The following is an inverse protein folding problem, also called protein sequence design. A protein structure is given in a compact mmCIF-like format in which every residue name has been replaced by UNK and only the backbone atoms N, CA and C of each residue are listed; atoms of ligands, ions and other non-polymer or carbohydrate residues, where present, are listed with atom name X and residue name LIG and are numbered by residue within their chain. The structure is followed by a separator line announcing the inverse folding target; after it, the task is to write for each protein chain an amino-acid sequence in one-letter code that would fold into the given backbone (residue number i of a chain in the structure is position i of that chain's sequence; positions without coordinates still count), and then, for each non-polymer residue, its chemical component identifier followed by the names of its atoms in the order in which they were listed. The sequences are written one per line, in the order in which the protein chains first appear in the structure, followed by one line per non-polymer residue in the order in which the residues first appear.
data_IF_310739624116
#
_entry.id   IF_310739624116
#
_cell.length_a   1.000
_cell.length_b   1.000
_cell.length_c   1.000
_cell.angle_alpha   90.00
_cell.angle_beta   90.00
_cell.angle_gamma   90.00
#
_symmetry.space_group_name_H-M   'P 1'
#
loop_
_entity.id
_entity.type
_entity.pdbx_description
1 polymer ?
#
# COMPACT_ATOMS: atom_id res chain seq x y z
N UNK A 1 1.68 -6.05 5.33
CA UNK A 1 1.03 -4.40 5.28
C UNK A 1 2.52 -3.84 5.01
N UNK A 2 2.26 -3.27 3.98
CA UNK A 2 3.15 -1.90 3.62
C UNK A 2 3.94 -1.09 5.29
N UNK A 3 5.11 -0.79 5.46
CA UNK A 3 5.38 0.30 6.05
C UNK A 3 5.45 1.78 6.00
N UNK A 4 5.42 2.97 6.98
CA UNK A 4 5.73 3.86 6.32
C UNK A 4 7.17 3.95 5.69
N UNK A 5 8.19 3.35 5.73
CA UNK A 5 8.93 3.48 5.33
C UNK A 5 9.43 2.90 3.75
N UNK A 6 7.95 1.75 3.26
CA UNK A 6 7.85 1.59 2.13
C UNK A 6 7.06 2.69 1.41
N UNK A 7 5.75 3.34 1.53
CA UNK A 7 5.64 4.46 1.16
C UNK A 7 6.45 5.14 1.37
N UNK A 8 7.32 5.82 1.83
CA UNK A 8 8.50 7.47 1.92
C UNK A 8 10.16 6.51 1.02
N UNK A 9 10.05 5.53 0.29
CA UNK A 9 11.08 5.12 -0.58
C UNK A 9 11.25 5.74 -1.52
N UNK A 10 9.87 6.35 -2.43
CA UNK A 10 10.12 7.00 -3.64
C UNK A 10 10.58 8.39 -3.31
N UNK A 11 10.46 8.65 -2.28
CA UNK A 11 10.62 10.15 -1.73
C UNK A 11 12.03 9.98 -1.47
N UNK A 12 12.81 9.16 -0.39
CA UNK A 12 14.28 9.04 0.08
C UNK A 12 15.45 8.68 -1.43
N UNK A 13 14.57 7.98 -2.09
CA UNK A 13 15.53 7.22 -3.33
C UNK A 13 15.56 8.89 -4.42
N UNK A 14 15.23 9.69 -4.79
CA UNK A 14 14.72 10.52 -5.23
C UNK A 14 15.88 11.71 -4.52
N UNK A 15 15.80 12.27 -3.02
CA UNK A 15 16.66 12.78 -2.30
C UNK A 15 17.70 11.91 -2.33
N UNK A 16 18.33 10.40 -2.12
CA UNK A 16 19.96 9.73 -1.79
C UNK A 16 20.07 10.28 -3.77
N UNK A 17 19.60 10.01 -4.89
CA UNK A 17 19.74 10.72 -6.06
C UNK A 17 20.39 12.47 -6.39
N UNK A 18 19.85 13.27 -5.67
CA UNK A 18 20.07 14.36 -5.71
C UNK A 18 21.90 14.88 -5.34
N UNK A 19 22.61 15.73 -6.33
CA UNK A 19 24.03 16.19 -6.12
C UNK A 19 24.46 16.25 -5.03
N UNK A 20 25.46 16.24 -4.32
CA UNK A 20 26.39 16.52 -3.18
C UNK A 20 26.36 18.15 -3.62
N UNK A 21 26.12 19.23 -3.88
CA UNK A 21 26.50 20.36 -4.32
C UNK A 21 25.69 21.07 -3.41
N UNK A 22 26.16 22.70 -3.14
CA UNK A 22 25.38 23.64 -2.60
C UNK A 22 24.82 24.50 -3.51
N UNK A 23 24.88 24.32 -4.65
CA UNK A 23 23.79 25.11 -5.69
C UNK A 23 22.66 24.29 -6.26
N UNK A 24 22.72 22.97 -5.42
CA UNK A 24 21.52 21.94 -5.88
C UNK A 24 20.37 21.82 -5.22
N UNK A 25 20.13 22.53 -4.22
CA UNK A 25 19.25 22.31 -2.79
C UNK A 25 17.89 22.43 -3.60
N UNK A 26 17.18 21.22 -2.58
CA UNK A 26 15.64 21.51 -3.46
C UNK A 26 14.74 21.86 -2.02
N UNK A 27 13.92 22.79 -2.32
CA UNK A 27 12.43 23.21 -1.63
C UNK A 27 11.56 21.76 -1.31
N UNK A 28 11.40 21.47 0.21
CA UNK A 28 10.24 20.19 -0.22
C UNK A 28 8.78 21.15 0.08
N UNK A 29 8.13 20.45 -0.25
CA UNK A 29 6.40 21.30 0.21
C UNK A 29 5.83 19.95 0.54
N UNK A 30 5.66 19.77 1.67
CA UNK A 30 4.35 18.78 2.35
C UNK A 30 2.84 19.47 2.67
N UNK A 31 1.96 18.85 1.96
CA UNK A 31 0.54 18.81 2.32
C UNK A 31 0.03 17.97 3.12
N UNK A 32 -0.44 17.92 4.42
CA UNK A 32 -1.60 16.88 5.07
C UNK A 32 -0.74 16.36 5.73
N UNK A 33 -0.84 14.51 5.58
CA UNK A 33 0.00 13.48 5.65
C UNK A 33 1.35 13.88 5.18
N UNK A 34 1.48 14.55 3.75
CA UNK A 34 2.82 14.44 3.37
C UNK A 34 4.02 15.28 4.18
N UNK A 35 3.57 16.11 5.07
CA UNK A 35 4.58 16.30 6.27
C UNK A 35 5.56 15.43 6.98
N UNK A 36 4.89 14.24 7.30
CA UNK A 36 5.39 13.67 8.03
C UNK A 36 6.71 13.40 7.14
N UNK A 37 6.68 12.84 5.81
CA UNK A 37 7.20 12.38 4.78
C UNK A 37 8.52 13.59 4.23
N UNK A 38 8.16 14.66 4.40
CA UNK A 38 9.42 15.80 3.83
C UNK A 38 10.24 16.06 5.48
N UNK A 39 9.40 15.77 7.04
CA UNK A 39 10.44 16.07 7.70
C UNK A 39 11.61 15.12 8.12
N UNK A 40 10.95 13.83 7.31
CA UNK A 40 11.77 12.63 7.85
C UNK A 40 12.98 12.91 6.62
N UNK A 41 12.75 13.62 5.36
CA UNK A 41 13.69 13.94 4.32
C UNK A 41 14.89 14.93 4.67
N UNK A 42 14.10 15.93 5.75
CA UNK A 42 14.84 17.10 6.47
C UNK A 42 15.74 16.69 7.33
N UNK A 43 15.56 15.53 8.36
CA UNK A 43 15.92 14.77 9.20
C UNK A 43 17.19 14.37 8.40
N UNK A 44 16.84 13.16 6.88
CA UNK A 44 18.17 12.34 6.54
C UNK A 44 19.01 12.92 5.74
N UNK A 45 18.86 14.13 4.68
CA UNK A 45 19.08 14.88 3.93
C UNK A 45 19.15 16.32 4.18
N UNK A 46 19.84 17.03 5.26
CA UNK A 46 19.75 18.27 5.48
C UNK A 46 20.10 19.27 4.72
N UNK A 47 21.76 18.49 4.34
CA UNK A 47 22.44 19.37 3.54
C UNK A 47 21.60 19.84 1.39
N UNK A 48 21.02 18.72 1.51
CA UNK A 48 20.00 18.85 0.00
C UNK A 48 18.94 19.50 0.20
N UNK A 49 18.48 20.28 1.46
CA UNK A 49 17.19 20.90 1.27
C UNK A 49 17.15 22.34 1.59
N UNK A 50 16.98 23.31 1.02
CA UNK A 50 16.80 24.67 1.07
C UNK A 50 15.66 25.02 2.47
N UNK A 51 14.67 24.64 2.15
CA UNK A 51 13.90 25.04 2.70
C UNK A 51 12.51 24.00 2.95
N UNK A 52 11.53 23.57 4.05
CA UNK A 52 11.05 22.32 4.49
C UNK A 52 9.66 23.52 4.16
N UNK A 53 8.61 23.40 3.60
CA UNK A 53 7.42 23.54 3.52
C UNK A 53 5.95 23.60 4.17
N UNK A 54 4.94 23.34 5.29
CA UNK A 54 4.25 22.64 5.30
C UNK A 54 2.91 23.12 5.10
N UNK A 55 2.11 22.50 4.30
CA UNK A 55 0.99 23.28 4.08
C UNK A 55 -0.51 22.39 4.59
N UNK A 56 -0.80 22.75 5.43
CA UNK A 56 -1.65 22.34 6.48
C UNK A 56 -1.18 20.76 6.48
N UNK A 57 -0.36 20.39 7.38
CA UNK A 57 0.60 20.05 7.13
C UNK A 57 0.94 18.78 8.71
N UNK A 58 1.05 17.57 8.21
CA UNK A 58 1.96 17.17 10.06
C UNK A 58 2.86 18.01 10.64
N UNK A 59 3.60 18.38 11.30
CA UNK A 59 4.54 18.87 11.75
C UNK A 59 5.68 18.69 13.03
N UNK A 60 5.78 16.90 13.07
CA UNK A 60 6.57 16.56 14.26
C UNK A 60 7.78 17.54 14.19
N UNK A 61 7.75 17.41 16.12
CA UNK A 61 8.80 17.97 16.96
C UNK A 61 9.98 16.93 17.58
N UNK A 62 10.85 17.56 17.80
CA UNK A 62 11.78 16.78 18.95
C UNK A 62 11.38 16.33 20.31
N UNK A 63 10.10 16.76 20.67
CA UNK A 63 9.92 16.27 21.88
C UNK A 63 8.63 14.73 22.58
N UNK A 64 8.02 15.05 21.06
CA UNK A 64 7.25 13.75 20.78
C UNK A 64 7.42 12.96 19.77
N UNK A 65 7.33 11.84 20.08
CA UNK A 65 6.97 10.76 18.50
C UNK A 65 5.79 11.11 17.60
N UNK A 66 6.14 11.55 16.28
CA UNK A 66 5.17 11.70 15.16
C UNK A 66 3.91 10.68 14.78
N UNK A 67 4.03 9.33 15.81
CA UNK A 67 2.92 8.69 15.79
C UNK A 67 1.90 9.68 16.71
N UNK A 68 2.33 10.45 18.11
CA UNK A 68 1.30 11.07 19.25
C UNK A 68 0.66 12.46 18.00
N UNK A 69 1.09 12.64 16.93
CA UNK A 69 0.11 13.81 15.96
C UNK A 69 -1.21 13.36 15.34
N UNK A 70 -0.91 11.96 15.08
CA UNK A 70 -1.88 11.24 14.35
C UNK A 70 -2.87 10.69 15.22
N UNK A 71 -2.61 10.51 16.15
CA UNK A 71 -3.20 10.00 17.82
C UNK A 71 -4.14 10.71 17.92
N UNK A 72 -3.88 12.06 17.80
CA UNK A 72 -4.29 13.21 18.91
C UNK A 72 -5.42 13.45 17.23
N UNK A 73 -4.80 13.96 16.08
CA UNK A 73 -5.76 14.30 15.14
C UNK A 73 -6.98 13.15 15.18
N UNK A 74 -6.62 11.92 15.62
CA UNK A 74 -8.07 10.96 15.44
C UNK A 74 -9.08 10.52 16.34
N UNK A 75 -8.19 11.57 17.77
CA UNK A 75 -8.61 11.34 18.76
C UNK A 75 -9.65 12.76 18.88
N UNK A 76 -9.32 13.75 17.80
CA UNK A 76 -10.49 15.11 17.53
C UNK A 76 -11.26 15.11 17.14
N UNK A 77 -10.83 14.00 16.18
CA UNK A 77 -12.05 13.91 14.75
C UNK A 77 -13.30 12.95 15.30
N UNK A 78 -13.95 13.58 15.92
CA UNK A 78 -15.19 12.73 16.56
C UNK A 78 -15.47 12.29 15.34
N UNK A 79 -16.72 11.08 15.43
CA UNK A 79 -17.17 10.26 14.35
C UNK A 79 -18.23 11.33 13.78
N UNK A 80 -18.55 12.34 14.26
CA UNK A 80 -19.87 13.08 13.39
C UNK A 80 -18.90 14.09 12.13
N UNK A 81 -17.49 14.23 12.18
CA UNK A 81 -16.68 15.07 10.81
C UNK A 81 -16.48 14.08 9.93
N UNK A 82 -16.56 12.86 9.80
CA UNK A 82 -16.16 11.60 9.09
C UNK A 82 -16.65 11.38 8.00
N UNK A 83 -18.08 11.90 8.00
CA UNK A 83 -19.35 11.87 6.67
C UNK A 83 -19.25 10.56 6.18
N UNK A 84 -18.54 10.19 5.16
CA UNK A 84 -18.57 8.59 4.56
C UNK A 84 -17.65 8.34 4.35
N UNK A 85 -16.22 8.77 5.11
CA UNK A 85 -15.49 8.05 4.98
C UNK A 85 -15.44 6.67 5.45
N UNK A 86 -14.28 5.74 4.96
CA UNK A 86 -14.24 4.33 5.78
C UNK A 86 -12.64 4.20 6.67
N UNK A 87 -12.99 3.88 7.83
CA UNK A 87 -12.11 2.97 8.46
C UNK A 87 -11.88 2.11 8.37
N UNK A 88 -10.41 1.37 8.53
CA UNK A 88 -10.42 -0.13 8.77
C UNK A 88 -9.70 0.03 10.05
N UNK A 89 -9.30 -1.16 10.64
CA UNK A 89 -9.06 -1.36 12.32
C UNK A 89 -8.39 -2.39 12.02
N UNK A 90 -6.85 -3.28 10.83
CA UNK A 90 -6.71 -4.07 10.77
C UNK A 90 -5.98 -4.74 12.06
N UNK A 91 -5.37 -3.62 13.33
CA UNK A 91 -5.33 -3.87 14.47
C UNK A 91 -6.18 -4.41 15.71
N UNK A 92 -7.17 -4.28 15.62
CA UNK A 92 -8.75 -4.43 16.53
C UNK A 92 -8.86 -2.88 16.58
N UNK A 93 -10.81 -2.60 17.07
CA UNK A 93 -11.38 -1.59 17.09
C UNK A 93 -10.83 -0.59 18.12
N UNK A 94 -10.21 -0.90 19.38
CA UNK A 94 -9.59 -0.49 20.28
C UNK A 94 -8.00 0.29 19.87
N UNK A 95 -7.71 -0.13 18.54
CA UNK A 95 -6.09 0.51 18.12
C UNK A 95 -6.83 1.86 17.41
N UNK A 96 -6.17 2.68 16.82
CA UNK A 96 -6.34 3.36 15.92
C UNK A 96 -6.53 3.16 14.95
N UNK A 97 -7.19 3.42 13.63
CA UNK A 97 -7.45 3.27 12.42
C UNK A 97 -6.07 3.01 11.79
N UNK A 98 -5.95 1.76 11.10
CA UNK A 98 -4.77 1.71 9.91
C UNK A 98 -4.74 2.17 8.70
N UNK A 99 -6.18 2.33 8.34
CA UNK A 99 -6.32 3.23 6.89
C UNK A 99 -7.51 3.82 7.10
N UNK A 100 -7.35 4.66 5.87
CA UNK A 100 -9.09 5.64 5.63
C UNK A 100 -8.86 5.78 4.64
N UNK A 101 -10.17 5.73 3.71
CA UNK A 101 -10.50 5.80 2.45
C UNK A 101 -11.65 6.49 3.19
N UNK A 102 -11.21 8.00 1.89
CA UNK A 102 -12.00 8.90 1.69
C UNK A 102 -13.23 8.67 1.37
N UNK A 103 -14.54 9.51 1.83
CA UNK A 103 -15.80 9.01 0.75
C UNK A 103 -15.90 10.62 -0.07
N UNK A 104 -17.04 10.31 -0.75
CA UNK A 104 -17.51 11.37 -1.83
C UNK A 104 -17.31 12.88 -1.21
N UNK A 105 -18.81 12.35 -0.63
CA UNK A 105 -19.05 13.76 0.10
C UNK A 105 -18.65 14.74 1.42
N UNK A 106 -17.14 13.67 1.83
CA UNK A 106 -16.50 14.20 2.30
C UNK A 106 -15.35 14.77 1.59
N UNK A 107 -15.05 14.40 0.44
CA UNK A 107 -13.94 15.08 -1.00
C UNK A 107 -14.09 16.34 -0.90
N UNK A 108 -15.70 16.31 -1.57
CA UNK A 108 -16.78 17.33 -1.95
C UNK A 108 -16.81 18.86 -0.84
N UNK A 109 -16.90 18.59 0.18
CA UNK A 109 -17.48 19.37 1.54
C UNK A 109 -15.59 19.55 2.17
N UNK A 110 -15.16 18.93 2.07
CA UNK A 110 -13.78 19.50 2.95
C UNK A 110 -12.47 19.24 2.45
N UNK A 111 -12.26 18.81 1.45
CA UNK A 111 -11.14 19.14 0.70
C UNK A 111 -11.19 19.67 -0.88
N UNK A 112 -12.32 19.67 -1.52
CA UNK A 112 -12.20 20.48 -2.60
C UNK A 112 -13.21 21.40 -2.65
N UNK A 113 -13.98 21.68 -1.98
CA UNK A 113 -15.18 22.95 -1.39
C UNK A 113 -14.46 24.05 -2.06
N UNK A 114 -13.28 24.27 -2.69
CA UNK A 114 -12.59 25.57 -3.00
C UNK A 114 -12.40 25.17 -4.79
N UNK A 115 -12.33 23.88 -5.18
CA UNK A 115 -11.63 23.52 -6.52
C UNK A 115 -12.73 23.48 -7.19
N UNK A 116 -12.61 23.86 -8.55
CA UNK A 116 -13.31 23.46 -9.98
C UNK A 116 -13.66 22.06 -9.62
N UNK A 117 -15.30 21.87 -10.16
CA UNK A 117 -15.41 20.72 -10.13
C UNK A 117 -14.41 19.38 -10.84
N UNK A 118 -13.92 19.71 -12.13
CA UNK A 118 -13.20 18.56 -12.83
C UNK A 118 -12.31 18.40 -11.86
N UNK A 119 -11.48 19.04 -10.95
CA UNK A 119 -10.46 18.75 -9.79
C UNK A 119 -11.20 17.37 -8.88
N UNK A 120 -12.58 17.52 -8.63
CA UNK A 120 -13.11 16.24 -7.25
C UNK A 120 -13.03 15.06 -8.30
N UNK A 121 -13.65 15.38 -9.61
CA UNK A 121 -13.33 14.01 -10.74
C UNK A 121 -12.41 13.55 -10.76
N UNK A 122 -11.30 14.59 -10.98
CA UNK A 122 -9.87 13.75 -11.34
C UNK A 122 -8.98 13.37 -9.86
N UNK A 123 -9.86 13.73 -8.73
CA UNK A 123 -9.10 13.13 -7.75
C UNK A 123 -10.32 11.61 -7.23
N UNK A 124 -10.96 11.72 -7.36
CA UNK A 124 -11.89 10.21 -7.26
C UNK A 124 -11.21 8.95 -8.59
N UNK A 125 -10.96 9.56 -9.16
CA UNK A 125 -10.29 8.61 -10.04
C UNK A 125 -8.86 7.99 -9.38
N UNK A 126 -8.10 8.94 -8.85
CA UNK A 126 -7.07 8.88 -8.57
C UNK A 126 -6.63 8.71 -6.85
N UNK A 127 -7.19 8.51 -6.58
CA UNK A 127 -7.17 8.13 -5.03
C UNK A 127 -7.67 6.46 -4.85
N UNK A 128 -6.66 5.80 -5.26
CA UNK A 128 -6.97 4.20 -5.15
C UNK A 128 -6.15 3.97 -3.76
N UNK A 129 -7.08 3.24 -3.39
CA UNK A 129 -6.84 2.24 -2.08
C UNK A 129 -5.64 1.27 -2.44
N UNK A 130 -4.80 1.30 -1.62
CA UNK A 130 -3.97 -0.13 -2.18
C UNK A 130 -4.69 -1.16 -1.70
N UNK A 131 -4.76 -2.29 -2.82
CA UNK A 131 -5.99 -3.29 -2.25
C UNK A 131 -5.68 -3.93 -1.20
N UNK A 132 -6.39 -4.60 -1.18
CA UNK A 132 -6.67 -5.40 0.42
C UNK A 132 -6.59 -6.56 -0.37
N UNK A 133 -5.26 -7.34 0.59
CA UNK A 133 -4.39 -8.03 0.95
C UNK A 133 -5.19 -9.48 0.29
N UNK A 134 -6.29 -9.05 1.22
CA UNK A 134 -7.59 -10.50 1.38
C UNK A 134 -8.06 -10.68 -0.16
N UNK A 135 -8.38 -9.70 -0.97
CA UNK A 135 -8.69 -9.92 -2.43
C UNK A 135 -7.68 -10.22 -3.14
N UNK A 136 -6.59 -9.70 -3.07
CA UNK A 136 -5.33 -10.58 -4.20
C UNK A 136 -5.00 -12.30 -4.01
N UNK A 137 -5.83 -12.71 -2.69
CA UNK A 137 -5.36 -14.05 -2.65
C UNK A 137 -6.90 -14.83 -2.97
N UNK A 138 -8.15 -14.18 -3.54
CA UNK A 138 -9.07 -14.51 -4.34
C UNK A 138 -9.16 -14.54 -5.31
N UNK A 139 -8.49 -13.60 -6.25
CA UNK A 139 -7.82 -13.72 -7.42
C UNK A 139 -7.05 -14.24 -8.04
N UNK A 140 -6.05 -15.16 -7.15
CA UNK A 140 -4.89 -16.21 -7.72
C UNK A 140 -5.81 -17.71 -7.36
N UNK A 141 -6.71 -17.67 -6.83
CA UNK A 141 -7.25 -19.05 -7.01
C UNK A 141 -8.10 -19.68 -7.85
N UNK A 142 -8.84 -19.00 -8.92
CA UNK A 142 -9.72 -19.30 -9.59
C UNK A 142 -9.29 -19.15 -11.53
N UNK A 143 -7.79 -19.38 -11.47
CA UNK A 143 -7.08 -19.25 -13.12
C UNK A 143 -6.02 -20.82 -12.86
N UNK A 144 -6.54 -21.92 -12.09
CA UNK A 144 -5.59 -22.79 -12.41
C UNK A 144 -6.97 -23.97 -12.11
N UNK A 145 -7.56 -24.26 -13.09
CA UNK A 145 -8.22 -26.03 -12.90
C UNK A 145 -9.50 -25.26 -14.10
N UNK A 146 -9.03 -25.05 -15.50
CA UNK A 146 -10.14 -25.51 -16.49
C UNK A 146 -8.89 -25.80 -17.56
N UNK A 147 -8.03 -26.56 -18.34
CA UNK A 147 -7.85 -26.81 -19.12
C UNK A 147 -7.23 -28.47 -18.95
N UNK A 148 -7.52 -29.64 -19.06
CA UNK A 148 -7.01 -31.33 -18.54
C UNK A 148 -7.88 -31.83 -18.80
N UNK A 149 -9.19 -31.95 -19.75
CA UNK A 149 -9.87 -32.85 -20.05
C UNK A 149 -10.27 -33.44 -21.32
N UNK A 150 -9.43 -33.45 -22.12
CA UNK A 150 -10.16 -33.77 -23.59
C UNK A 150 -9.04 -35.45 -24.60
N UNK A 151 -10.01 -36.49 -24.28
CA UNK A 151 -9.91 -37.62 -25.63
C UNK A 151 -8.56 -38.41 -24.98
N UNK A 152 -9.14 -39.27 -24.66
CA UNK A 152 -8.86 -41.04 -24.74
C UNK A 152 -8.76 -40.97 -26.60
N UNK A 153 -8.04 -41.94 -26.87
CA UNK A 153 -7.84 -42.32 -28.54
C UNK A 153 -7.14 -43.01 -28.63
N UNK A 154 -6.67 -43.72 -28.62
CA UNK A 154 -5.64 -45.27 -29.38
C UNK A 154 -4.24 -45.18 -29.70
N UNK A 155 -3.59 -46.53 -29.34
CA UNK A 155 -2.82 -46.96 -30.44
C UNK A 155 -1.42 -46.43 -30.04
N UNK A 156 -0.27 -47.36 -29.81
CA UNK A 156 0.48 -48.39 -30.62
C UNK A 156 1.07 -48.93 -30.03
N UNK A 157 1.35 -50.51 -30.17
CA UNK A 157 2.79 -51.58 -29.54
C UNK A 157 3.98 -51.08 -30.00
N UNK A 158 4.56 -51.90 -28.87
CA UNK A 158 5.71 -52.87 -29.33
C UNK A 158 6.56 -52.98 -28.49
N UNK A 159 7.25 -53.86 -27.95
CA UNK A 159 8.48 -54.63 -28.04
C UNK A 159 9.13 -54.26 -26.46
N UNK A 160 10.28 -54.91 -25.54
CA UNK A 160 10.60 -55.88 -25.42
C UNK A 160 11.42 -56.16 -24.26
N UNK A 161 11.69 -57.05 -22.99
CA UNK A 161 12.16 -57.96 -22.47
C UNK A 161 11.42 -58.66 -21.50
N UNK A 162 11.66 -60.01 -21.37
CA UNK A 162 12.89 -60.52 -21.39
C UNK A 162 13.18 -61.44 -20.43
N UNK A 163 12.81 -62.49 -20.03
CA UNK A 163 12.86 -63.93 -19.17
C UNK A 163 13.25 -63.57 -17.42
N UNK A 164 13.00 -64.01 -16.53
CA UNK A 164 12.72 -65.89 -16.33
C UNK A 164 12.21 -66.32 -14.85
N UNK A 165 11.29 -66.93 -14.68
CA UNK A 165 11.38 -68.06 -13.45
C UNK A 165 11.55 -67.65 -12.05
N UNK A 166 10.51 -68.65 -11.49
CA UNK A 166 11.10 -69.31 -9.89
C UNK A 166 9.21 -68.75 -9.25
N UNK A 167 8.18 -69.85 -9.06
CA UNK A 167 8.36 -70.60 -7.93
C UNK A 167 7.12 -70.00 -6.47
N UNK A 168 6.45 -70.11 -6.32
CA UNK A 168 5.86 -71.28 -5.29
C UNK A 168 6.23 -70.79 -4.09
N UNK A 169 5.35 -71.11 -2.93
CA UNK A 169 4.18 -71.52 -2.37
C UNK A 169 3.87 -70.41 -1.23
N UNK A 170 2.34 -71.33 -0.81
CA UNK A 170 1.55 -70.79 0.63
C UNK A 170 2.43 -71.09 1.59
N UNK A 171 2.01 -69.99 2.63
CA UNK A 171 1.93 -70.58 4.34
C UNK A 171 1.50 -69.51 4.84
N UNK A 172 0.81 -69.74 6.13
CA UNK A 172 -0.03 -69.82 6.86
C UNK A 172 0.32 -68.39 8.06
#
# INVERSE_FOLDING_TARGET
MASISDYLQPLMEFMASLPDRDDAKVVLVGHSYGGLGISLAMERFPEKISVGVFITAYMPNCQHPPATLIQEFFKRSSLHSTMDCRFSFDQGPENPPTSVIFGQEYMATNVYQHCQTENLGRARFGLCAAPDRAEVARSGSDRLDQDAWSEDGRNQTDRETGARKGAVSQGS
#
